data_IF_758922530487
#
_entry.id   IF_758922530487
#
_cell.length_a   1.000
_cell.length_b   1.000
_cell.length_c   1.000
_cell.angle_alpha   90.00
_cell.angle_beta   90.00
_cell.angle_gamma   90.00
#
_symmetry.space_group_name_H-M   'P 1'
#
loop_
_entity.id
_entity.type
_entity.pdbx_description
1 polymer ?
#
# COMPACT_ATOMS: atom_id res chain seq x y z
N UNK A 1 13.15 -2.73 -0.96
CA UNK A 1 13.57 -3.07 -2.25
C UNK A 1 12.16 -3.65 -2.93
N UNK A 2 12.30 -5.27 -1.92
CA UNK A 2 11.17 -6.50 -2.72
C UNK A 2 9.68 -5.89 -2.14
N UNK A 3 9.42 -4.95 -1.07
CA UNK A 3 8.45 -5.23 -0.91
C UNK A 3 7.07 -4.28 -1.95
N UNK A 4 7.05 -3.48 -2.54
CA UNK A 4 6.47 -4.09 -3.62
C UNK A 4 6.22 -4.73 -4.82
N UNK A 5 7.32 -5.58 -4.50
CA UNK A 5 7.11 -7.27 -5.57
C UNK A 5 6.43 -7.70 -4.61
N UNK A 6 6.37 -8.49 -3.48
CA UNK A 6 5.67 -8.75 -2.58
C UNK A 6 4.15 -8.35 -2.05
N UNK A 7 4.05 -7.40 -2.68
CA UNK A 7 2.47 -6.47 -2.70
C UNK A 7 1.60 -6.44 -3.92
N UNK A 8 2.48 -6.72 -5.15
CA UNK A 8 2.27 -7.27 -6.44
C UNK A 8 1.95 -6.19 -7.16
N UNK A 9 2.60 -5.02 -6.58
CA UNK A 9 2.12 -3.73 -7.68
C UNK A 9 3.43 -3.53 -8.62
N UNK A 10 4.87 -4.33 -8.28
CA UNK A 10 5.55 -4.28 -9.05
C UNK A 10 6.01 -5.55 -9.67
N UNK A 11 6.90 -5.96 -10.83
CA UNK A 11 7.15 -7.34 -11.50
C UNK A 11 8.85 -7.10 -10.72
N UNK A 12 9.61 -8.30 -11.21
CA UNK A 12 10.71 -9.22 -10.31
C UNK A 12 11.71 -8.04 -11.30
N UNK A 13 11.75 -8.02 -12.41
CA UNK A 13 12.91 -7.21 -13.13
C UNK A 13 12.51 -5.81 -13.28
N UNK A 14 11.78 -5.25 -12.76
CA UNK A 14 11.68 -3.66 -12.69
C UNK A 14 12.53 -3.54 -11.46
N UNK A 15 13.12 -3.68 -10.82
CA UNK A 15 13.82 -3.48 -9.57
C UNK A 15 15.17 -3.49 -10.61
N UNK A 16 15.56 -3.57 -11.58
CA UNK A 16 16.74 -3.74 -12.12
C UNK A 16 16.80 -3.36 -13.57
N UNK A 17 16.18 -3.25 -14.54
CA UNK A 17 15.91 -2.89 -15.98
C UNK A 17 16.05 -1.28 -16.28
N UNK A 18 16.13 -0.45 -15.13
CA UNK A 18 15.36 0.95 -15.32
C UNK A 18 14.43 1.25 -15.80
N UNK A 19 13.07 0.54 -14.99
CA UNK A 19 11.79 0.92 -15.30
C UNK A 19 11.31 1.94 -14.16
N UNK A 20 12.02 1.72 -13.46
CA UNK A 20 11.88 2.63 -11.83
C UNK A 20 13.18 3.51 -11.70
N UNK A 21 13.36 4.21 -11.10
CA UNK A 21 14.52 5.15 -10.24
C UNK A 21 14.26 5.06 -8.86
N UNK A 22 15.20 5.18 -7.80
CA UNK A 22 15.32 5.41 -6.27
C UNK A 22 13.92 5.81 -5.61
N UNK A 23 13.61 7.01 -6.54
CA UNK A 23 12.68 7.83 -5.86
C UNK A 23 11.18 7.17 -6.08
N UNK A 24 11.23 6.68 -7.62
CA UNK A 24 9.77 5.70 -7.66
C UNK A 24 9.45 5.07 -6.32
N UNK A 25 10.97 4.15 -6.12
CA UNK A 25 10.79 2.95 -5.05
C UNK A 25 10.39 3.85 -3.46
N UNK A 26 10.75 5.12 -3.20
CA UNK A 26 10.24 5.87 -1.94
C UNK A 26 8.60 6.37 -2.22
N UNK A 27 8.18 5.93 -3.36
CA UNK A 27 6.91 7.15 -3.44
C UNK A 27 5.75 5.82 -3.87
N UNK A 28 6.25 4.36 -4.16
CA UNK A 28 5.69 3.34 -3.69
C UNK A 28 5.11 2.66 -2.20
N UNK A 29 6.40 2.71 -1.66
CA UNK A 29 6.06 2.74 0.34
C UNK A 29 5.33 3.67 0.51
N UNK A 30 5.80 4.93 0.25
CA UNK A 30 4.67 6.10 0.76
C UNK A 30 3.28 5.75 0.42
N UNK A 31 3.02 5.36 -0.63
CA UNK A 31 1.73 4.89 -0.90
C UNK A 31 0.95 3.48 -0.28
N UNK A 32 1.67 2.46 -0.12
CA UNK A 32 1.54 1.18 0.22
C UNK A 32 1.24 1.40 1.84
N UNK A 33 1.68 2.74 2.50
CA UNK A 33 1.76 2.94 3.84
C UNK A 33 0.12 3.74 4.02
N UNK A 34 0.33 4.46 2.99
CA UNK A 34 -1.00 5.52 3.01
C UNK A 34 -2.69 4.28 2.70
N UNK A 35 -2.42 3.93 1.69
CA UNK A 35 -3.46 2.36 1.64
C UNK A 35 -3.60 1.66 2.61
N UNK A 36 -2.57 1.43 3.60
CA UNK A 36 -2.72 0.55 4.87
C UNK A 36 -3.50 1.44 5.83
N UNK A 37 -3.06 2.68 6.00
CA UNK A 37 -3.95 3.74 6.88
C UNK A 37 -5.10 3.84 6.62
N UNK A 38 -5.42 4.12 5.18
CA UNK A 38 -6.55 4.27 5.07
C UNK A 38 -7.60 2.96 4.60
N UNK A 39 -7.42 2.22 4.82
CA UNK A 39 -7.58 0.68 5.06
C UNK A 39 -8.09 0.50 6.65
N UNK A 40 -6.97 0.78 7.47
CA UNK A 40 -7.40 0.84 8.84
C UNK A 40 -8.61 2.06 9.24
N UNK A 41 -8.73 2.38 8.75
CA UNK A 41 -9.38 4.01 8.88
C UNK A 41 -11.05 3.41 9.01
N UNK A 42 -11.03 2.85 7.52
CA UNK A 42 -12.23 2.23 6.93
C UNK A 42 -12.63 1.29 7.77
N UNK A 43 -11.93 0.17 8.11
CA UNK A 43 -12.29 -1.10 9.10
C UNK A 43 -12.92 -0.19 10.77
N UNK A 44 -12.17 0.73 10.88
CA UNK A 44 -12.57 1.04 12.39
C UNK A 44 -14.08 1.81 12.30
N UNK A 45 -14.12 2.80 11.10
CA UNK A 45 -15.62 3.27 10.75
C UNK A 45 -16.62 2.47 10.62
N UNK A 46 -16.44 1.41 10.60
CA UNK A 46 -17.08 -0.04 9.96
C UNK A 46 -17.66 -0.35 10.76
N UNK A 47 -17.14 -0.72 11.95
CA UNK A 47 -17.46 -1.46 12.83
C UNK A 47 -17.99 -0.61 13.99
N UNK A 48 -17.90 0.29 14.14
CA UNK A 48 -18.22 1.72 14.80
C UNK A 48 -20.18 1.88 14.15
N UNK A 49 -20.10 2.00 12.88
CA UNK A 49 -21.50 2.20 12.56
C UNK A 49 -22.33 0.89 11.97
N UNK A 50 -21.58 -0.50 12.74
CA UNK A 50 -22.11 -2.00 13.16
C UNK A 50 -22.99 -1.75 14.91
N UNK A 51 -22.08 -0.95 15.75
CA UNK A 51 -22.29 -0.64 16.77
C UNK A 51 -23.82 0.44 16.75
N UNK A 52 -23.47 1.80 16.60
CA UNK A 52 -24.71 2.70 16.16
C UNK A 52 -26.22 1.59 16.03
N UNK A 53 -25.50 0.71 14.87
CA UNK A 53 -27.17 0.18 14.16
C UNK A 53 -27.92 -1.07 15.15
N UNK A 54 -27.13 -1.14 15.80
CA UNK A 54 -27.76 -2.50 16.76
C UNK A 54 -28.07 -1.88 17.93
#
# INVERSE_FOLDING_TARGET
MYAPVIAGKWQQHELWDGTYTFNDLLDVHEIMLVEGENRRRADVYAAEQREVRQ
#
